data_IF_043941002035
#
_entry.id   IF_043941002035
#
_cell.length_a   1.000
_cell.length_b   1.000
_cell.length_c   1.000
_cell.angle_alpha   90.00
_cell.angle_beta   90.00
_cell.angle_gamma   90.00
#
_symmetry.space_group_name_H-M   'P 1'
#
loop_
_entity.id
_entity.type
_entity.pdbx_description
1 polymer ?
#
# COMPACT_ATOMS: atom_id res chain seq x y z
N UNK A 1 -1.90 74.56 -7.03
CA UNK A 1 -0.61 74.33 -6.66
C UNK A 1 -0.37 72.96 -5.70
N UNK A 2 -0.46 71.72 -6.65
CA UNK A 2 0.10 70.29 -5.78
C UNK A 2 0.73 69.63 -7.39
N UNK A 3 1.20 68.50 -6.89
CA UNK A 3 2.21 68.12 -7.79
C UNK A 3 1.29 66.53 -9.08
N UNK A 4 1.03 66.46 -10.24
CA UNK A 4 1.10 64.97 -10.00
C UNK A 4 1.82 64.63 -11.16
N UNK A 5 3.14 64.01 -11.04
CA UNK A 5 4.16 63.54 -11.93
C UNK A 5 3.78 62.11 -12.58
N UNK A 6 3.00 62.01 -13.86
CA UNK A 6 2.81 60.73 -14.87
C UNK A 6 3.60 60.58 -15.90
N UNK A 7 4.74 60.11 -16.02
CA UNK A 7 5.10 59.80 -16.83
C UNK A 7 5.34 58.73 -17.59
N UNK A 8 4.89 58.56 -18.76
CA UNK A 8 5.49 58.16 -20.15
C UNK A 8 5.12 56.14 -20.19
N UNK A 9 3.82 55.44 -20.22
CA UNK A 9 3.93 54.53 -21.54
C UNK A 9 4.72 54.20 -22.25
N UNK A 10 5.30 53.14 -22.49
CA UNK A 10 5.85 52.62 -24.10
C UNK A 10 6.07 51.01 -23.80
N UNK A 11 5.38 50.68 -24.33
CA UNK A 11 5.20 49.57 -24.86
C UNK A 11 6.43 48.47 -25.33
N UNK A 12 6.39 47.32 -24.94
CA UNK A 12 7.09 46.01 -25.70
C UNK A 12 6.37 45.11 -25.43
N UNK A 13 6.26 44.16 -26.39
CA UNK A 13 5.51 42.68 -25.71
C UNK A 13 6.54 41.57 -25.35
N UNK A 14 5.22 40.74 -24.10
CA UNK A 14 5.51 39.23 -24.39
C UNK A 14 4.37 38.57 -24.21
N UNK A 15 4.37 37.66 -25.20
CA UNK A 15 3.29 36.47 -25.75
C UNK A 15 3.04 35.94 -25.38
N UNK A 16 1.65 35.12 -24.94
CA UNK A 16 1.34 33.96 -24.90
C UNK A 16 1.77 32.79 -23.58
N UNK A 17 0.65 32.36 -23.02
CA UNK A 17 0.13 31.06 -22.16
C UNK A 17 0.58 30.90 -21.53
N UNK A 18 -0.50 30.49 -19.97
CA UNK A 18 -1.13 29.39 -19.58
C UNK A 18 -2.24 29.62 -18.63
N UNK A 19 -3.03 29.31 -19.39
CA UNK A 19 -4.37 29.35 -18.62
C UNK A 19 -4.42 27.98 -17.83
N UNK A 20 -4.26 27.99 -16.36
CA UNK A 20 -4.40 26.30 -15.55
C UNK A 20 -6.03 25.90 -16.56
N UNK A 21 -6.09 24.87 -16.87
CA UNK A 21 -6.49 23.84 -17.33
C UNK A 21 -7.53 24.02 -16.43
N UNK A 22 -9.18 23.63 -16.99
CA UNK A 22 -10.01 23.32 -16.08
C UNK A 22 -10.04 21.71 -15.54
N UNK A 23 -9.81 21.55 -14.18
CA UNK A 23 -10.19 20.14 -13.92
C UNK A 23 -11.53 19.91 -13.90
N UNK A 24 -11.89 18.34 -14.30
CA UNK A 24 -13.03 17.61 -14.46
C UNK A 24 -12.96 17.45 -13.03
N UNK A 25 -13.84 18.15 -12.03
CA UNK A 25 -14.08 17.15 -10.71
C UNK A 25 -15.27 16.81 -11.38
N UNK A 26 -16.25 16.77 -12.20
CA UNK A 26 -16.97 15.94 -12.52
C UNK A 26 -16.38 13.88 -12.44
N UNK A 27 -15.48 13.44 -12.52
CA UNK A 27 -15.13 12.15 -13.07
C UNK A 27 -14.97 11.51 -11.46
N UNK A 28 -14.22 12.28 -10.74
CA UNK A 28 -14.26 12.26 -9.18
C UNK A 28 -15.21 12.25 -8.90
N UNK A 29 -16.47 13.38 -8.94
CA UNK A 29 -17.70 13.99 -8.06
C UNK A 29 -18.65 12.65 -8.70
N UNK A 30 -19.05 12.08 -9.80
CA UNK A 30 -19.12 11.07 -10.46
C UNK A 30 -18.77 9.84 -9.95
N UNK A 31 -17.80 9.37 -9.90
CA UNK A 31 -17.53 7.64 -9.24
C UNK A 31 -17.65 7.71 -7.80
N UNK A 32 -17.62 9.09 -6.80
CA UNK A 32 -17.91 9.21 -5.46
C UNK A 32 -19.58 9.56 -5.57
N UNK A 33 -19.88 9.80 -6.64
CA UNK A 33 -21.31 10.27 -6.24
C UNK A 33 -22.36 8.85 -6.45
N UNK A 34 -21.85 7.99 -7.55
CA UNK A 34 -22.61 6.75 -8.05
C UNK A 34 -22.37 5.68 -6.93
N UNK A 35 -21.37 5.91 -6.37
CA UNK A 35 -21.27 4.91 -5.09
C UNK A 35 -22.30 5.22 -3.76
N UNK A 36 -22.00 6.61 -3.74
CA UNK A 36 -22.92 7.34 -2.65
C UNK A 36 -24.37 6.91 -2.95
N UNK A 37 -24.60 6.80 -3.84
CA UNK A 37 -26.23 7.16 -4.22
C UNK A 37 -26.48 5.88 -4.23
N UNK A 38 -25.55 4.34 -4.46
CA UNK A 38 -26.08 3.15 -4.28
C UNK A 38 -25.67 2.96 -2.82
N UNK A 39 -25.16 3.12 -2.33
CA UNK A 39 -25.21 3.21 -0.66
C UNK A 39 -26.24 3.96 0.27
N UNK A 40 -26.46 4.67 -0.35
CA UNK A 40 -27.62 5.63 0.50
C UNK A 40 -28.85 4.74 0.12
N UNK A 41 -29.01 3.98 -0.85
CA UNK A 41 -30.38 3.32 -0.94
C UNK A 41 -30.28 2.00 -0.96
N UNK A 42 -29.09 1.20 -0.61
CA UNK A 42 -28.80 -0.12 0.61
C UNK A 42 -29.11 0.06 1.75
N UNK A 43 -28.61 1.55 2.67
CA UNK A 43 -28.12 1.63 3.31
C UNK A 43 -29.79 2.03 3.92
N UNK A 44 -30.77 3.06 3.45
CA UNK A 44 -31.98 3.25 3.60
C UNK A 44 -32.95 1.96 3.92
N UNK A 45 -32.68 1.03 2.70
CA UNK A 45 -33.37 -0.28 2.44
C UNK A 45 -32.93 -1.00 3.73
N UNK A 46 -31.64 -1.20 4.51
CA UNK A 46 -31.59 -2.64 5.07
C UNK A 46 -31.47 -1.49 6.65
N UNK A 47 -31.43 -0.15 7.15
CA UNK A 47 -31.28 0.50 8.17
C UNK A 47 -32.55 -0.12 9.10
N UNK A 48 -33.50 -0.61 8.06
CA UNK A 48 -34.95 -0.66 8.70
C UNK A 48 -34.94 -1.97 9.28
N UNK A 49 -34.57 -2.61 9.07
CA UNK A 49 -34.47 -4.50 9.32
C UNK A 49 -33.51 -4.99 10.39
N UNK A 50 -32.30 -4.14 10.76
CA UNK A 50 -31.52 -4.78 11.41
C UNK A 50 -30.68 -3.78 12.74
N UNK A 51 -30.22 -4.22 13.84
CA UNK A 51 -29.77 -3.10 14.96
C UNK A 51 -27.92 -2.65 14.06
N UNK A 52 -27.59 -1.62 13.72
CA UNK A 52 -26.69 -0.94 13.28
C UNK A 52 -25.34 -1.29 13.59
N UNK A 53 -25.18 -1.64 15.01
CA UNK A 53 -23.95 -2.18 15.39
C UNK A 53 -23.37 -3.73 14.38
N UNK A 54 -24.42 -4.25 14.49
CA UNK A 54 -24.39 -5.75 13.80
C UNK A 54 -23.97 -5.98 12.61
N UNK A 55 -24.62 -4.72 11.86
CA UNK A 55 -24.23 -4.90 10.34
C UNK A 55 -22.85 -4.52 9.94
N UNK A 56 -22.64 -3.55 11.08
CA UNK A 56 -21.22 -2.84 10.57
C UNK A 56 -19.68 -3.48 11.18
N UNK A 57 -19.99 -4.65 11.80
CA UNK A 57 -18.96 -5.57 12.44
C UNK A 57 -18.83 -6.97 11.07
N UNK A 58 -19.70 -7.43 10.82
CA UNK A 58 -19.46 -8.48 10.25
C UNK A 58 -19.99 -8.59 8.53
N UNK A 59 -20.80 -7.61 7.66
CA UNK A 59 -20.49 -7.49 6.32
C UNK A 59 -19.08 -6.65 6.17
N UNK A 60 -18.83 -7.38 4.98
CA UNK A 60 -17.75 -6.30 3.87
C UNK A 60 -18.56 -6.07 2.35
N UNK A 61 -18.35 -5.10 1.83
CA UNK A 61 -18.73 -4.44 0.72
C UNK A 61 -17.94 -4.31 -0.38
N UNK A 62 -18.12 -4.84 -1.39
CA UNK A 62 -17.76 -4.53 -2.64
C UNK A 62 -17.57 -3.25 -2.88
N UNK A 63 -15.86 -2.21 -3.28
CA UNK A 63 -15.92 -0.92 -3.19
C UNK A 63 -15.57 -0.92 -4.80
N UNK A 64 -15.22 -1.64 -5.63
CA UNK A 64 -15.33 -1.30 -6.98
C UNK A 64 -16.37 -2.02 -8.14
N UNK A 65 -15.85 -1.67 -9.25
CA UNK A 65 -16.07 -2.68 -10.07
C UNK A 65 -15.77 -4.05 -9.94
N UNK A 66 -16.26 -5.12 -11.00
CA UNK A 66 -15.87 -6.42 -11.07
C UNK A 66 -14.54 -6.45 -11.49
N UNK A 67 -14.22 -7.67 -10.98
CA UNK A 67 -12.46 -7.50 -11.32
C UNK A 67 -12.59 -8.35 -12.79
N UNK A 68 -12.05 -7.51 -14.14
CA UNK A 68 -12.02 -7.68 -15.25
C UNK A 68 -10.88 -8.69 -16.32
N UNK A 69 -11.59 -10.19 -16.44
CA UNK A 69 -9.98 -10.95 -16.81
C UNK A 69 -10.36 -10.55 -18.55
N UNK A 70 -11.23 -9.61 -19.05
CA UNK A 70 -11.39 -9.71 -19.95
C UNK A 70 -11.77 -8.41 -21.03
N UNK A 71 -11.80 -7.60 -21.90
CA UNK A 71 -12.31 -6.46 -22.18
C UNK A 71 -13.54 -6.97 -22.15
N UNK A 72 -14.96 -6.34 -21.66
CA UNK A 72 -16.16 -6.67 -22.18
C UNK A 72 -16.43 -6.39 -23.60
N UNK A 73 -15.48 -5.50 -24.23
CA UNK A 73 -15.60 -4.75 -25.61
C UNK A 73 -15.04 -5.42 -26.66
N UNK A 74 -14.25 -6.33 -26.08
CA UNK A 74 -13.40 -6.89 -26.91
C UNK A 74 -11.86 -6.15 -27.46
N UNK A 75 -11.22 -5.61 -26.76
CA UNK A 75 -9.90 -5.14 -27.03
C UNK A 75 -9.32 -6.10 -26.34
N UNK A 76 -8.45 -6.90 -26.97
CA UNK A 76 -7.19 -7.47 -26.79
C UNK A 76 -6.61 -7.24 -25.03
N UNK A 77 -6.25 -5.96 -25.80
CA UNK A 77 -5.15 -4.81 -24.55
C UNK A 77 -5.79 -5.12 -23.04
N UNK A 78 -7.22 -4.59 -23.28
CA UNK A 78 -8.17 -4.44 -21.89
C UNK A 78 -7.81 -5.60 -20.81
N UNK A 79 -6.81 -6.94 -21.14
CA UNK A 79 -6.63 -7.62 -19.84
C UNK A 79 -5.21 -6.66 -18.96
N UNK A 80 -4.89 -6.01 -19.72
CA UNK A 80 -3.81 -5.48 -18.71
C UNK A 80 -4.25 -3.78 -18.20
N UNK A 81 -4.87 -2.95 -19.62
CA UNK A 81 -5.56 -1.68 -18.67
C UNK A 81 -6.78 -1.44 -17.59
N UNK A 82 -7.84 -2.53 -18.03
CA UNK A 82 -8.87 -2.48 -17.12
C UNK A 82 -8.40 -2.48 -15.54
N UNK A 83 -7.31 -3.16 -15.61
CA UNK A 83 -6.63 -3.14 -14.06
C UNK A 83 -5.90 -2.41 -12.97
N UNK A 84 -5.68 -1.26 -13.84
CA UNK A 84 -5.71 0.36 -13.60
C UNK A 84 -6.94 0.95 -13.04
N UNK A 85 -8.20 0.50 -13.90
CA UNK A 85 -9.46 1.31 -13.48
C UNK A 85 -10.26 0.46 -11.77
N UNK A 86 -9.93 -0.85 -11.95
CA UNK A 86 -10.63 -1.21 -11.04
C UNK A 86 -9.56 -1.11 -9.42
N UNK A 87 -8.08 -1.10 -9.51
CA UNK A 87 -7.80 -0.53 -8.04
C UNK A 87 -8.08 0.99 -7.86
N UNK A 88 -8.36 1.90 -8.86
CA UNK A 88 -8.62 3.22 -8.54
C UNK A 88 -9.90 3.52 -7.85
N UNK A 89 -11.13 2.21 -8.32
CA UNK A 89 -12.17 2.69 -7.68
C UNK A 89 -12.41 2.32 -5.96
N UNK A 90 -11.39 1.05 -6.04
CA UNK A 90 -11.28 0.17 -4.97
C UNK A 90 -10.86 1.13 -3.86
N UNK A 91 -9.80 1.70 -4.11
CA UNK A 91 -9.12 2.93 -3.33
C UNK A 91 -9.54 4.59 -2.95
N UNK A 92 -10.43 4.99 -4.02
CA UNK A 92 -11.08 5.67 -3.76
C UNK A 92 -12.17 5.79 -3.05
N UNK A 93 -12.87 4.37 -3.32
CA UNK A 93 -14.29 4.71 -2.77
C UNK A 93 -13.84 3.88 -1.56
N UNK A 94 -12.77 3.43 -0.99
CA UNK A 94 -12.33 3.29 0.36
C UNK A 94 -12.01 4.23 1.49
N UNK A 95 -11.62 5.74 0.82
CA UNK A 95 -12.07 6.84 1.56
C UNK A 95 -13.31 7.27 2.20
N UNK A 96 -14.37 7.14 1.38
CA UNK A 96 -15.89 6.96 1.99
C UNK A 96 -15.99 5.64 2.46
N UNK A 97 -15.94 4.29 2.46
CA UNK A 97 -16.13 3.12 2.39
C UNK A 97 -15.58 3.05 3.95
N UNK A 98 -14.30 3.16 4.18
CA UNK A 98 -13.53 2.32 5.39
C UNK A 98 -13.76 2.97 6.55
N UNK A 99 -14.33 4.52 6.92
CA UNK A 99 -14.98 4.47 7.84
C UNK A 99 -16.10 3.80 8.93
N UNK A 100 -16.56 3.12 7.56
CA UNK A 100 -17.90 2.75 7.88
C UNK A 100 -18.18 0.97 8.10
N UNK A 101 -17.26 0.70 7.21
CA UNK A 101 -17.25 -0.59 6.69
C UNK A 101 -15.58 -1.12 6.44
N UNK A 102 -15.64 -2.40 6.25
CA UNK A 102 -14.17 -2.68 5.54
C UNK A 102 -14.26 -2.96 4.16
N UNK A 103 -13.42 -1.90 3.45
CA UNK A 103 -13.50 -2.69 1.99
C UNK A 103 -13.38 -3.97 1.21
N UNK A 104 -14.01 -4.65 0.85
CA UNK A 104 -13.70 -5.95 -0.10
C UNK A 104 -12.89 -5.21 -1.65
N UNK A 105 -12.02 -5.96 -1.68
CA UNK A 105 -11.83 -5.17 -3.16
C UNK A 105 -11.66 -6.36 -4.26
N UNK A 106 -12.53 -6.96 -3.87
CA UNK A 106 -13.32 -8.14 -5.10
C UNK A 106 -12.02 -9.67 -5.09
N UNK A 107 -12.60 -10.78 -5.72
CA UNK A 107 -11.17 -11.73 -6.24
C UNK A 107 -10.57 -11.24 -7.12
N UNK A 108 -9.95 -12.02 -7.38
CA UNK A 108 -8.65 -11.81 -8.56
C UNK A 108 -8.34 -13.44 -8.74
N UNK A 109 -7.98 -13.50 -10.24
CA UNK A 109 -7.17 -14.76 -10.45
C UNK A 109 -5.73 -14.64 -10.65
N UNK A 110 -5.03 -15.66 -9.88
CA UNK A 110 -3.76 -15.66 -9.85
C UNK A 110 -3.06 -16.54 -10.86
N UNK A 111 -3.54 -16.59 -11.75
CA UNK A 111 -2.67 -16.93 -13.20
C UNK A 111 -3.08 -15.78 -14.28
N UNK A 112 -3.73 -15.02 -14.24
CA UNK A 112 -4.00 -13.27 -14.74
C UNK A 112 -2.95 -13.41 -15.03
N UNK A 113 -2.36 -12.31 -16.68
CA UNK A 113 -1.38 -11.60 -16.85
C UNK A 113 -0.77 -10.70 -15.79
N UNK A 114 -1.90 -9.71 -15.15
CA UNK A 114 -1.79 -8.52 -14.32
C UNK A 114 -1.63 -9.57 -12.66
N UNK A 115 -1.92 -10.58 -12.51
CA UNK A 115 -2.17 -11.13 -11.05
C UNK A 115 -1.29 -10.69 -9.96
N UNK A 116 -0.05 -10.46 -10.52
CA UNK A 116 1.56 -10.37 -9.61
C UNK A 116 0.63 -8.72 -9.23
N UNK A 117 0.08 -8.13 -9.63
CA UNK A 117 -0.16 -6.35 -9.67
C UNK A 117 -1.55 -6.41 -8.44
N UNK A 118 -2.46 -7.18 -8.86
CA UNK A 118 -3.97 -7.38 -8.14
C UNK A 118 -3.51 -8.03 -6.80
N UNK A 119 -2.30 -8.99 -6.40
CA UNK A 119 -1.66 -9.81 -5.15
C UNK A 119 -1.20 -8.70 -4.47
N UNK A 120 -0.12 -7.53 -4.86
CA UNK A 120 0.35 -6.71 -4.40
C UNK A 120 -0.20 -5.58 -3.63
N UNK A 121 -1.54 -5.65 -4.94
CA UNK A 121 -2.75 -4.60 -3.97
C UNK A 121 -3.72 -5.44 -2.94
N UNK A 122 -4.00 -6.35 -3.22
CA UNK A 122 -4.79 -7.18 -1.68
C UNK A 122 -3.52 -7.24 -0.56
N UNK A 123 -2.34 -7.32 -0.57
CA UNK A 123 -1.49 -7.23 0.47
C UNK A 123 -1.36 -6.23 1.32
N UNK A 124 -1.90 -4.94 1.05
CA UNK A 124 -1.86 -3.92 1.18
C UNK A 124 -3.21 -3.30 1.55
N UNK A 125 -4.52 -3.71 0.84
CA UNK A 125 -5.51 -3.60 1.24
C UNK A 125 -6.70 -3.97 3.02
N UNK A 126 -5.62 -4.57 3.45
CA UNK A 126 -6.32 -4.84 5.07
C UNK A 126 -7.55 -5.25 5.17
N UNK A 127 -8.19 -5.79 4.01
CA UNK A 127 -9.33 -6.52 3.59
C UNK A 127 -9.17 -8.10 2.97
N UNK A 128 -10.30 -8.70 2.91
CA UNK A 128 -10.20 -10.21 2.44
C UNK A 128 -9.30 -10.41 1.25
N UNK A 129 -8.57 -11.28 0.93
CA UNK A 129 -8.21 -11.93 -0.14
C UNK A 129 -8.98 -13.52 -1.07
N UNK A 130 -9.25 -12.89 -1.92
CA UNK A 130 -10.22 -13.88 -2.35
C UNK A 130 -9.74 -14.34 -3.85
N UNK A 131 -9.71 -16.13 -4.47
CA UNK A 131 -8.67 -16.14 -5.91
C UNK A 131 -10.46 -17.13 -6.24
N UNK A 132 -10.35 -16.55 -7.69
CA UNK A 132 -11.58 -16.61 -8.66
C UNK A 132 -10.88 -17.69 -9.37
N UNK A 133 -9.93 -18.37 -9.71
CA UNK A 133 -9.01 -18.97 -10.67
C UNK A 133 -10.05 -20.19 -10.72
N UNK A 134 -9.72 -20.75 -12.14
CA UNK A 134 -10.25 -21.81 -12.38
C UNK A 134 -9.45 -23.14 -11.39
N UNK A 135 -10.61 -24.67 -11.22
CA UNK A 135 -9.94 -25.65 -10.67
C UNK A 135 -8.74 -25.84 -11.50
N UNK A 136 -7.34 -26.21 -10.79
CA UNK A 136 -6.29 -26.17 -11.42
C UNK A 136 -5.10 -25.35 -11.53
N UNK A 137 -5.54 -24.21 -12.02
CA UNK A 137 -4.79 -23.46 -12.95
C UNK A 137 -3.90 -22.43 -11.70
N UNK A 138 -4.44 -22.49 -10.49
CA UNK A 138 -3.61 -21.61 -9.12
C UNK A 138 -2.14 -21.73 -9.45
N UNK A 139 -1.91 -20.24 -9.50
CA UNK A 139 -0.53 -19.78 -9.03
C UNK A 139 -0.17 -19.97 -7.49
N UNK A 140 0.10 -21.07 -7.28
CA UNK A 140 0.30 -21.24 -5.89
C UNK A 140 1.82 -20.24 -5.49
N UNK A 141 2.92 -20.28 -6.06
CA UNK A 141 4.13 -19.09 -5.93
C UNK A 141 3.60 -17.70 -5.89
N UNK A 142 2.59 -17.34 -6.81
CA UNK A 142 2.36 -16.12 -6.42
C UNK A 142 1.22 -15.89 -4.69
N UNK A 143 0.05 -17.02 -4.92
CA UNK A 143 -0.52 -17.63 -3.69
C UNK A 143 0.14 -17.07 -2.04
N UNK A 144 1.17 -17.59 -2.09
CA UNK A 144 2.12 -18.21 -0.96
C UNK A 144 2.81 -16.63 -0.79
N UNK A 145 2.99 -15.82 -1.39
CA UNK A 145 3.52 -14.46 -1.16
C UNK A 145 2.01 -13.41 -0.43
N UNK A 146 0.62 -13.90 -0.97
CA UNK A 146 -0.17 -13.54 0.25
C UNK A 146 -1.16 -13.95 1.76
N UNK A 147 -0.41 -15.03 1.57
CA UNK A 147 -1.15 -16.57 2.69
C UNK A 147 -0.18 -17.41 3.17
N UNK A 148 -0.36 -17.76 4.44
CA UNK A 148 0.62 -18.35 5.50
C UNK A 148 -0.38 -20.11 4.89
N UNK A 149 0.72 -20.74 5.42
CA UNK A 149 0.20 -22.46 5.13
C UNK A 149 -1.33 -22.73 6.28
N UNK A 150 -1.53 -22.10 7.04
CA UNK A 150 -2.94 -22.27 8.01
C UNK A 150 -4.36 -21.39 6.90
N UNK A 151 -3.47 -20.78 6.18
CA UNK A 151 -4.67 -19.85 5.22
C UNK A 151 -4.78 -18.45 5.61
N UNK A 152 -4.19 -17.98 6.66
CA UNK A 152 -4.70 -16.58 7.29
C UNK A 152 -3.49 -15.72 7.00
N UNK A 153 -3.80 -14.46 6.85
CA UNK A 153 -2.72 -13.70 5.80
C UNK A 153 -2.68 -12.59 6.97
N UNK A 154 -1.47 -11.95 6.89
CA UNK A 154 -0.28 -10.89 7.43
C UNK A 154 -1.18 -9.73 6.39
N UNK A 155 -2.68 -9.25 7.32
CA UNK A 155 -3.07 -8.21 6.61
C UNK A 155 -2.76 -6.90 7.62
N UNK A 156 -2.84 -5.96 6.99
CA UNK A 156 -2.48 -4.16 7.58
C UNK A 156 -4.03 -3.91 8.33
N UNK A 157 -3.66 -3.33 9.68
CA UNK A 157 -4.63 -3.00 11.07
C UNK A 157 -5.37 -1.74 10.18
N UNK A 158 -5.74 -0.91 9.31
CA UNK A 158 -6.25 -0.46 8.41
C UNK A 158 -6.94 -0.57 7.13
N UNK A 159 -7.53 0.53 6.41
CA UNK A 159 -8.13 0.28 4.87
C UNK A 159 -7.16 1.30 3.98
N UNK A 160 -7.36 0.75 2.87
CA UNK A 160 -5.93 1.53 2.40
C UNK A 160 -6.66 2.94 1.85
N UNK A 161 -5.86 4.28 1.96
CA UNK A 161 -6.05 5.33 1.67
C UNK A 161 -5.21 5.58 0.45
N UNK A 162 -5.62 6.47 -0.27
CA UNK A 162 -4.85 7.02 -1.78
C UNK A 162 -4.12 8.41 -0.67
N UNK A 163 -3.00 8.46 -0.99
CA UNK A 163 -1.68 9.85 -0.56
C UNK A 163 -2.59 10.83 -0.57
N UNK A 164 -2.18 12.21 -0.21
CA UNK A 164 -2.39 13.33 -0.49
C UNK A 164 -2.31 13.92 -2.00
N UNK A 165 -1.46 13.32 -2.42
CA UNK A 165 -0.70 14.02 -3.70
C UNK A 165 -1.49 13.14 -4.89
N UNK A 166 -2.44 12.36 -4.33
CA UNK A 166 -2.89 11.43 -5.88
C UNK A 166 -4.43 12.10 -5.66
N UNK A 167 -4.82 12.20 -4.42
CA UNK A 167 -6.82 12.70 -4.10
C UNK A 167 -7.23 13.79 -5.61
N UNK A 168 -6.25 14.12 -5.80
CA UNK A 168 -6.72 15.75 -6.91
C UNK A 168 -6.21 15.33 -7.94
N UNK A 169 -5.71 14.03 -8.43
CA UNK A 169 -5.06 13.40 -9.93
C UNK A 169 -5.64 12.83 -10.54
N UNK A 170 -5.71 12.34 -11.96
CA UNK A 170 -5.88 10.84 -12.42
C UNK A 170 -4.61 10.48 -12.63
N UNK A 171 -4.59 8.94 -11.53
CA UNK A 171 -3.44 8.07 -12.22
C UNK A 171 -3.75 6.88 -12.95
N UNK A 172 -4.87 7.41 -14.07
CA UNK A 172 -5.09 6.20 -15.11
C UNK A 172 -4.82 6.54 -16.54
N UNK A 173 -4.56 7.81 -16.96
CA UNK A 173 -4.29 7.89 -18.17
C UNK A 173 -3.57 9.90 -18.05
N UNK A 174 -3.17 10.87 -16.91
CA UNK A 174 -2.52 11.55 -17.26
C UNK A 174 -1.07 11.66 -17.60
N UNK A 175 -0.25 10.50 -17.82
CA UNK A 175 0.90 9.98 -17.86
C UNK A 175 2.00 10.08 -17.09
N UNK A 176 1.28 10.82 -15.70
CA UNK A 176 2.42 11.59 -14.61
C UNK A 176 2.58 10.89 -13.31
N UNK A 177 0.76 10.43 -12.88
CA UNK A 177 0.61 10.49 -11.84
C UNK A 177 0.72 8.57 -11.64
N UNK A 178 1.43 8.54 -10.41
CA UNK A 178 1.39 6.75 -10.13
C UNK A 178 0.30 7.01 -8.87
N UNK A 179 -0.77 5.74 -8.51
CA UNK A 179 -1.46 5.97 -7.55
C UNK A 179 -0.69 5.37 -6.58
N UNK A 180 -0.35 5.97 -5.06
CA UNK A 180 0.21 5.41 -4.28
C UNK A 180 -0.80 5.45 -2.97
N UNK A 181 -1.08 4.28 -2.26
CA UNK A 181 -2.44 3.95 -1.19
C UNK A 181 -1.26 3.56 0.49
N UNK A 182 -1.77 4.57 0.90
CA UNK A 182 -1.56 4.08 2.83
C UNK A 182 -2.06 3.19 3.50
N UNK A 183 -1.36 2.29 4.27
CA UNK A 183 -2.07 1.73 5.76
C UNK A 183 -0.81 1.35 6.35
N UNK A 184 -1.81 0.97 7.30
CA UNK A 184 -0.69 0.65 8.72
C UNK A 184 -0.61 -0.87 9.00
N UNK A 185 0.57 -1.65 9.43
CA UNK A 185 0.98 -2.57 10.15
C UNK A 185 1.31 -2.23 11.75
N UNK A 186 1.10 -3.51 12.46
CA UNK A 186 0.75 -3.23 14.21
C UNK A 186 2.64 -2.42 14.64
N UNK A 187 3.51 -2.52 14.00
CA UNK A 187 4.76 -2.03 13.83
C UNK A 187 5.36 -0.99 13.01
N UNK A 188 4.62 -0.57 11.76
CA UNK A 188 5.01 0.31 11.06
C UNK A 188 3.94 0.87 10.04
N UNK A 189 4.50 1.27 8.35
CA UNK A 189 3.54 2.00 8.20
C UNK A 189 3.90 1.09 6.82
N UNK A 190 2.86 0.80 5.47
CA UNK A 190 3.15 0.64 4.12
C UNK A 190 2.66 1.68 3.36
N UNK A 191 3.23 2.02 1.94
CA UNK A 191 3.01 2.66 0.98
C UNK A 191 2.49 1.72 -0.40
N UNK A 192 1.75 1.15 -1.09
CA UNK A 192 2.10 0.59 -2.28
C UNK A 192 2.15 1.63 -3.61
N UNK A 193 2.84 2.13 -4.35
CA UNK A 193 3.36 2.74 -5.26
C UNK A 193 2.50 1.63 -6.92
N UNK A 194 0.99 2.12 -7.00
CA UNK A 194 1.12 0.83 -8.49
C UNK A 194 0.88 2.04 -9.69
N UNK A 195 0.93 1.74 -10.81
CA UNK A 195 1.31 2.32 -12.17
C UNK A 195 -0.10 2.01 -12.77
N UNK A 196 -0.83 2.32 -12.62
CA UNK A 196 -2.30 2.29 -13.15
C UNK A 196 -2.82 2.82 -14.70
N UNK A 197 -1.70 3.40 -14.85
CA UNK A 197 -2.06 4.15 -16.72
C UNK A 197 -2.08 3.29 -17.73
N UNK A 198 -3.27 3.84 -18.23
CA UNK A 198 -3.63 3.04 -19.78
C UNK A 198 -4.66 3.06 -20.26
N UNK A 199 -5.97 3.48 -19.21
CA UNK A 199 -7.37 3.53 -19.55
C UNK A 199 -8.09 4.40 -19.16
N UNK A 200 -9.17 4.78 -18.99
CA UNK A 200 -10.01 5.29 -18.58
C UNK A 200 -11.77 5.67 -18.96
N UNK A 201 -12.51 6.27 -18.12
CA UNK A 201 -13.62 6.86 -18.74
C UNK A 201 -13.24 7.91 -19.81
N UNK A 202 -14.21 7.85 -20.93
CA UNK A 202 -14.42 8.95 -22.37
C UNK A 202 -15.59 8.85 -21.78
N UNK A 203 -15.85 10.65 -21.71
CA UNK A 203 -16.85 11.27 -21.52
C UNK A 203 -17.78 11.55 -22.99
N UNK A 204 -17.44 11.45 -24.00
CA UNK A 204 -17.49 11.42 -25.66
C UNK A 204 -18.11 10.14 -25.88
N UNK A 205 -17.64 9.25 -25.84
CA UNK A 205 -17.89 7.61 -25.75
C UNK A 205 -18.94 6.82 -25.20
N UNK A 206 -18.76 7.28 -23.74
CA UNK A 206 -19.46 7.13 -22.32
C UNK A 206 -19.17 5.68 -22.13
N UNK A 207 -18.02 5.66 -22.02
CA UNK A 207 -17.52 4.40 -21.76
C UNK A 207 -15.77 4.34 -21.55
N UNK A 208 -15.42 2.77 -20.87
CA UNK A 208 -14.24 2.92 -20.29
C UNK A 208 -13.01 2.49 -21.94
N UNK A 209 -12.35 3.22 -21.92
CA UNK A 209 -11.92 2.82 -23.10
C UNK A 209 -9.77 2.46 -22.75
N UNK A 210 -9.14 2.13 -23.78
CA UNK A 210 -7.62 2.01 -23.79
C UNK A 210 -6.85 3.33 -24.02
N UNK A 211 -6.17 3.75 -23.27
CA UNK A 211 -5.25 4.71 -23.90
C UNK A 211 -3.64 4.41 -23.77
N UNK A 212 -3.65 3.68 -24.82
CA UNK A 212 -2.34 2.85 -25.28
C UNK A 212 -1.05 3.51 -25.04
N UNK A 213 -1.39 5.13 -25.53
CA UNK A 213 0.03 6.03 -25.33
C UNK A 213 -0.15 6.58 -23.67
N UNK A 214 -0.20 6.24 -22.95
CA UNK A 214 -0.77 6.22 -21.20
C UNK A 214 0.33 5.53 -20.97
N UNK A 215 0.57 3.65 -21.57
CA UNK A 215 0.89 3.12 -21.01
C UNK A 215 2.31 2.87 -20.70
N UNK A 216 3.06 3.78 -20.44
CA UNK A 216 4.37 4.02 -19.85
C UNK A 216 4.81 4.07 -18.45
N UNK A 217 6.30 3.41 -18.47
CA UNK A 217 6.62 3.67 -16.82
C UNK A 217 6.61 5.00 -16.48
N UNK A 218 6.62 5.12 -15.22
CA UNK A 218 6.28 6.46 -14.84
C UNK A 218 7.01 6.80 -13.67
N UNK A 219 8.02 7.69 -13.37
CA UNK A 219 8.57 7.73 -12.23
C UNK A 219 7.63 8.92 -11.03
N UNK A 220 7.91 8.38 -9.38
CA UNK A 220 7.02 8.54 -8.54
C UNK A 220 8.27 8.73 -7.34
N UNK A 221 7.88 9.48 -6.70
CA UNK A 221 8.77 9.90 -5.12
C UNK A 221 7.25 9.17 -4.19
N UNK A 222 8.83 8.73 -3.27
CA UNK A 222 7.56 8.06 -1.80
C UNK A 222 8.47 8.39 -0.58
N UNK A 223 7.73 9.65 0.55
CA UNK A 223 8.42 9.83 1.82
C UNK A 223 7.29 8.89 2.97
N UNK A 224 7.80 9.06 4.06
CA UNK A 224 7.07 8.68 5.15
C UNK A 224 6.06 9.56 6.08
N UNK A 225 6.02 10.70 5.27
CA UNK A 225 5.34 11.79 5.33
C UNK A 225 4.15 12.06 4.94
N UNK A 226 4.13 10.88 3.65
CA UNK A 226 2.82 10.53 2.88
C UNK A 226 1.77 9.44 3.59
N UNK A 227 2.47 8.72 4.45
CA UNK A 227 1.49 8.27 5.54
C UNK A 227 1.00 8.92 6.72
N UNK A 228 -0.27 8.54 6.41
CA UNK A 228 -1.11 9.87 7.56
C UNK A 228 -0.69 9.17 8.82
N UNK A 229 -0.26 9.20 9.87
CA UNK A 229 0.10 8.32 11.20
C UNK A 229 -0.96 8.94 11.69
N UNK A 230 -1.61 10.22 12.06
CA UNK A 230 -2.66 10.34 13.33
C UNK A 230 -3.95 9.95 12.53
N UNK A 231 -4.20 8.91 11.22
CA UNK A 231 -5.86 8.78 10.72
C UNK A 231 -6.21 7.46 12.02
N UNK A 232 -4.93 6.92 12.90
CA UNK A 232 -5.12 5.83 13.53
C UNK A 232 -4.23 5.76 14.96
N UNK A 233 -5.16 6.04 16.04
CA UNK A 233 -4.70 6.32 17.15
C UNK A 233 -3.71 5.00 17.67
N UNK A 234 -3.58 4.19 17.56
CA UNK A 234 -2.50 2.85 17.57
C UNK A 234 -1.36 3.20 16.75
N UNK A 235 -1.47 3.82 15.61
CA UNK A 235 -0.36 4.35 14.41
C UNK A 235 0.26 5.48 14.76
N UNK A 236 -0.25 6.86 15.48
CA UNK A 236 0.18 8.06 16.00
C UNK A 236 1.60 8.02 16.35
N UNK A 237 2.30 7.12 17.32
CA UNK A 237 3.21 7.16 18.21
C UNK A 237 4.43 6.77 16.90
N UNK A 238 4.00 5.73 16.05
CA UNK A 238 4.78 5.69 15.09
C UNK A 238 5.47 6.75 14.56
N UNK A 239 4.49 7.65 13.92
CA UNK A 239 4.72 8.76 13.28
C UNK A 239 5.67 9.78 13.37
N UNK A 240 6.04 9.65 15.09
CA UNK A 240 6.74 10.33 15.87
C UNK A 240 8.47 10.33 15.94
N UNK A 241 8.99 8.62 15.03
CA UNK A 241 10.02 8.17 15.53
C UNK A 241 11.03 9.80 14.37
N UNK A 242 12.06 9.33 14.85
CA UNK A 242 13.38 10.36 14.35
C UNK A 242 13.99 9.57 12.67
N UNK A 243 13.85 8.29 12.49
CA UNK A 243 14.20 7.68 12.23
C UNK A 243 13.67 6.45 11.75
N UNK A 244 13.55 6.10 10.65
CA UNK A 244 13.18 4.86 9.66
C UNK A 244 13.70 4.00 9.01
N UNK A 245 13.70 2.58 8.91
CA UNK A 245 14.26 2.14 7.62
C UNK A 245 12.69 1.59 7.16
N UNK A 246 13.14 1.62 5.51
CA UNK A 246 12.08 1.64 4.45
C UNK A 246 12.57 0.56 3.97
N UNK A 247 12.05 -0.54 4.05
CA UNK A 247 12.05 -2.10 2.60
C UNK A 247 11.46 -1.70 1.37
N UNK A 248 12.05 -1.95 0.54
CA UNK A 248 11.46 -1.94 -0.94
C UNK A 248 11.12 -3.57 -1.08
N UNK A 249 9.94 -4.11 -0.92
CA UNK A 249 9.59 -5.58 -1.23
C UNK A 249 9.97 -6.02 -2.97
N UNK A 250 9.46 -5.77 -3.82
CA UNK A 250 9.45 -5.67 -5.03
C UNK A 250 11.69 -5.41 -5.53
N UNK A 251 11.90 -4.54 -5.04
CA UNK A 251 13.41 -4.53 -5.19
C UNK A 251 14.27 -5.32 -4.08
N UNK A 252 13.56 -5.33 -3.10
CA UNK A 252 14.45 -6.43 -1.86
C UNK A 252 15.54 -5.44 -1.26
N UNK A 253 15.58 -3.93 -1.59
CA UNK A 253 16.43 -3.12 -0.84
C UNK A 253 15.97 -2.56 0.48
N UNK A 254 16.87 -2.07 1.52
CA UNK A 254 16.47 -1.13 2.28
C UNK A 254 16.93 -0.07 2.35
N UNK A 255 16.48 1.09 2.43
CA UNK A 255 16.99 2.15 2.74
C UNK A 255 16.62 3.16 4.13
N UNK A 256 17.72 4.32 3.93
CA UNK A 256 17.32 5.11 5.73
C UNK A 256 16.67 5.89 5.34
N UNK A 257 15.46 6.75 5.88
CA UNK A 257 14.49 7.94 6.15
C UNK A 257 14.67 8.32 6.94
N UNK A 258 14.58 9.84 7.48
CA UNK A 258 13.76 10.69 7.95
C UNK A 258 12.87 11.17 8.18
N UNK A 259 12.20 12.22 8.62
CA UNK A 259 11.32 12.97 8.80
C UNK A 259 11.57 14.14 7.65
N UNK A 260 13.02 14.42 7.60
CA UNK A 260 13.61 15.66 7.10
C UNK A 260 14.21 15.48 5.78
N UNK A 261 14.40 14.09 5.11
CA UNK A 261 15.33 13.87 4.24
C UNK A 261 14.64 13.93 2.98
N UNK A 262 15.18 13.73 1.81
CA UNK A 262 14.79 13.97 0.59
C UNK A 262 14.09 12.25 0.31
N UNK A 263 12.84 12.30 -0.54
CA UNK A 263 11.97 11.47 -0.84
C UNK A 263 12.91 10.23 -1.28
N UNK A 264 12.29 8.97 -1.35
CA UNK A 264 12.89 8.20 -2.44
C UNK A 264 11.94 8.02 -3.37
N UNK A 265 13.15 8.07 -4.71
CA UNK A 265 12.62 8.22 -6.14
C UNK A 265 12.80 7.13 -6.90
N UNK A 266 11.70 6.50 -7.65
CA UNK A 266 11.41 4.79 -8.22
C UNK A 266 11.04 5.17 -9.80
N UNK A 267 11.22 4.45 -10.50
CA UNK A 267 10.41 4.21 -11.71
C UNK A 267 9.39 3.27 -11.81
N UNK A 268 8.31 3.39 -11.81
CA UNK A 268 7.32 2.17 -11.84
C UNK A 268 6.63 1.44 -13.46
N UNK A 269 7.08 0.00 -13.57
CA UNK A 269 6.82 -0.01 -15.05
C UNK A 269 5.06 -0.36 -15.28
N UNK A 270 4.88 -0.43 -16.33
CA UNK A 270 2.72 -0.34 -16.38
C UNK A 270 2.59 -1.68 -15.84
N UNK A 271 1.28 -1.84 -15.38
CA UNK A 271 0.87 -2.91 -14.51
C UNK A 271 1.94 -3.53 -13.41
N UNK A 272 2.77 -2.51 -12.76
CA UNK A 272 3.48 -3.42 -11.90
C UNK A 272 3.76 -2.20 -10.56
N UNK A 273 4.08 -2.70 -9.78
CA UNK A 273 3.81 -1.77 -8.40
C UNK A 273 5.15 -2.07 -7.43
N UNK A 274 5.72 -0.94 -6.34
CA UNK A 274 6.25 -1.47 -5.28
C UNK A 274 5.58 -1.52 -4.17
N UNK A 275 5.95 -1.93 -3.23
CA UNK A 275 5.50 -1.81 -1.53
C UNK A 275 6.76 -1.16 -0.86
N UNK A 276 6.26 -0.50 0.31
CA UNK A 276 7.74 0.35 0.60
C UNK A 276 6.99 0.15 2.21
N UNK A 277 7.51 -0.58 3.19
CA UNK A 277 7.60 -1.08 4.28
C UNK A 277 8.38 0.49 5.31
N UNK A 278 7.62 0.76 5.64
CA UNK A 278 8.49 2.35 6.59
C UNK A 278 8.16 1.73 8.59
N UNK A 279 9.19 1.22 9.07
CA UNK A 279 9.47 0.84 10.39
C UNK A 279 10.40 1.44 11.29
N UNK A 280 9.83 2.38 12.04
CA UNK A 280 9.94 2.95 12.67
C UNK A 280 11.56 2.56 13.88
N UNK A 281 12.83 3.03 13.86
CA UNK A 281 14.01 3.15 14.28
C UNK A 281 13.83 3.33 15.81
N UNK A 282 13.98 1.68 16.66
CA UNK A 282 14.17 2.04 18.01
C UNK A 282 15.32 1.86 18.47
N UNK A 283 15.85 2.70 19.16
CA UNK A 283 17.14 2.66 19.87
C UNK A 283 17.31 1.82 21.02
N UNK A 284 18.41 1.27 21.40
CA UNK A 284 17.94 0.18 22.61
C UNK A 284 19.21 0.95 23.56
N UNK A 285 18.91 0.96 24.73
CA UNK A 285 18.94 1.18 26.17
C UNK A 285 20.10 2.19 26.14
N UNK A 286 21.41 2.50 26.76
CA UNK A 286 22.18 3.07 26.89
C UNK A 286 23.43 3.47 25.85
N UNK A 287 23.31 2.23 24.94
CA UNK A 287 24.52 1.77 24.01
C UNK A 287 23.88 2.44 22.61
N UNK A 288 22.59 3.03 22.78
CA UNK A 288 22.01 3.90 21.52
C UNK A 288 21.87 2.72 20.68
N UNK A 289 21.76 1.52 20.58
CA UNK A 289 21.78 0.70 19.31
C UNK A 289 20.54 0.36 18.82
N UNK A 290 21.27 0.79 17.23
CA UNK A 290 19.46 0.75 16.66
C UNK A 290 18.79 -0.12 15.80
N UNK A 291 17.09 -0.23 15.90
CA UNK A 291 17.62 -1.56 15.59
C UNK A 291 15.64 -1.73 14.85
N UNK A 292 15.04 -2.50 13.93
CA UNK A 292 14.02 -2.19 13.48
C UNK A 292 13.73 -3.64 13.19
N UNK A 293 12.57 -3.85 13.05
CA UNK A 293 12.16 -5.71 12.33
C UNK A 293 11.27 -5.08 11.70
N UNK A 294 11.82 -5.74 9.79
CA UNK A 294 10.81 -5.78 8.85
C UNK A 294 10.15 -6.63 8.82
N UNK A 295 10.36 -7.73 9.30
CA UNK A 295 9.65 -9.70 9.24
C UNK A 295 9.61 -9.94 7.91
N UNK A 296 8.69 -10.89 7.33
CA UNK A 296 9.49 -12.03 6.66
C UNK A 296 9.54 -11.56 4.94
N UNK A 297 10.56 -11.58 4.21
CA UNK A 297 10.56 -10.88 3.40
C UNK A 297 10.16 -12.00 1.43
N UNK A 298 9.51 -13.31 1.94
CA UNK A 298 9.17 -13.59 1.26
C UNK A 298 7.75 -13.37 0.78
N UNK A 299 6.99 -12.60 1.91
CA UNK A 299 5.47 -11.98 2.16
C UNK A 299 5.51 -10.51 1.04
N UNK A 300 4.45 -10.25 0.55
CA UNK A 300 4.53 -8.84 0.20
C UNK A 300 4.11 -8.19 1.45
N UNK A 301 3.25 -8.49 2.18
CA UNK A 301 3.05 -7.46 3.51
C UNK A 301 4.08 -8.35 4.79
N UNK A 302 5.00 -7.59 4.20
CA UNK A 302 6.40 -8.36 5.62
C UNK A 302 6.09 -8.11 7.01
N UNK A 303 5.78 -6.77 6.72
CA UNK A 303 5.54 -6.15 8.61
C UNK A 303 3.81 -6.94 9.23
N UNK A 304 3.19 -7.20 8.38
CA UNK A 304 2.33 -7.53 8.88
C UNK A 304 2.40 -9.42 9.22
N UNK A 305 3.32 -9.81 9.38
CA UNK A 305 3.92 -10.92 9.79
C UNK A 305 4.87 -10.34 11.13
N UNK A 306 4.59 -9.65 11.43
CA UNK A 306 4.93 -9.73 13.07
C UNK A 306 3.91 -9.55 14.34
N UNK A 307 3.76 -10.28 14.91
CA UNK A 307 2.77 -10.32 15.70
C UNK A 307 2.62 -9.62 17.23
N UNK A 308 3.99 -10.10 17.67
CA UNK A 308 4.43 -8.73 18.92
C UNK A 308 6.17 -8.55 18.71
N UNK A 309 5.86 -7.21 19.39
CA UNK A 309 7.43 -6.57 19.52
C UNK A 309 7.64 -5.86 20.87
N UNK A 310 8.51 -6.56 21.37
CA UNK A 310 9.10 -5.94 22.87
C UNK A 310 9.99 -5.12 22.96
N UNK A 311 10.82 -4.53 23.30
CA UNK A 311 12.15 -3.79 23.60
C UNK A 311 12.65 -3.77 25.65
N UNK A 312 13.20 -4.53 25.84
CA UNK A 312 13.79 -4.72 27.02
C UNK A 312 15.02 -4.38 26.95
N UNK A 313 15.14 -3.22 27.65
CA UNK A 313 16.74 -3.14 27.77
C UNK A 313 17.72 -3.09 26.57
N UNK A 314 18.27 -4.42 26.50
CA UNK A 314 19.25 -4.14 25.09
C UNK A 314 18.81 -5.56 24.62
N UNK A 315 17.56 -6.08 24.74
CA UNK A 315 17.02 -7.38 24.61
C UNK A 315 15.38 -6.66 23.85
N UNK A 316 16.01 -7.75 22.61
CA UNK A 316 14.68 -7.33 21.55
C UNK A 316 13.64 -9.01 21.39
N UNK A 317 12.57 -8.96 21.49
CA UNK A 317 11.70 -10.28 21.57
C UNK A 317 10.85 -9.87 20.59
N UNK A 318 10.71 -10.59 19.34
CA UNK A 318 9.58 -10.47 18.41
C UNK A 318 9.32 -11.82 17.82
N UNK A 319 8.26 -11.68 18.03
CA UNK A 319 7.17 -13.16 17.23
C UNK A 319 6.60 -12.75 16.16
N UNK A 320 7.31 -13.53 15.08
CA UNK A 320 6.98 -13.40 13.70
C UNK A 320 6.04 -14.76 13.33
N UNK A 321 4.62 -14.80 12.68
CA UNK A 321 4.17 -15.39 12.07
C UNK A 321 4.42 -16.08 11.00
N UNK A 322 4.95 -16.97 10.50
CA UNK A 322 4.89 -17.48 9.27
C UNK A 322 6.23 -18.20 9.02
N UNK A 323 6.70 -18.93 8.01
CA UNK A 323 7.78 -19.63 7.36
C UNK A 323 8.50 -18.70 6.27
N UNK A 324 10.34 -18.63 6.19
CA UNK A 324 10.48 -17.86 5.03
C UNK A 324 11.69 -16.49 5.70
N UNK A 325 12.18 -15.91 4.94
CA UNK A 325 13.66 -15.35 5.30
C UNK A 325 12.63 -14.11 6.62
N UNK A 326 13.17 -14.05 7.58
CA UNK A 326 13.55 -13.12 8.64
C UNK A 326 14.02 -12.07 8.01
N UNK A 327 13.85 -10.93 7.68
CA UNK A 327 15.07 -9.44 7.89
C UNK A 327 14.17 -8.40 9.26
N UNK A 328 15.24 -7.96 9.58
CA UNK A 328 15.63 -6.94 10.65
C UNK A 328 16.69 -6.06 10.48
N UNK A 329 16.86 -4.93 10.45
CA UNK A 329 17.60 -4.02 10.49
C UNK A 329 18.21 -4.17 12.21
N UNK A 330 19.89 -4.04 12.16
CA UNK A 330 20.98 -3.46 13.36
C UNK A 330 21.75 -2.99 13.15
N UNK A 331 22.15 -1.94 13.72
CA UNK A 331 23.37 -1.08 13.69
C UNK A 331 24.72 -1.98 14.20
N UNK A 332 24.23 -2.94 15.21
CA UNK A 332 25.59 -3.14 15.77
C UNK A 332 24.92 -5.16 15.62
N UNK A 333 25.96 -6.09 15.55
CA UNK A 333 25.86 -7.50 15.38
C UNK A 333 25.58 -8.31 16.55
N UNK A 334 24.37 -8.75 17.11
CA UNK A 334 23.39 -9.51 18.41
C UNK A 334 24.66 -10.34 18.36
N UNK A 335 25.18 -10.27 20.13
CA UNK A 335 25.69 -11.03 20.90
C UNK A 335 25.27 -12.38 21.24
N UNK A 336 23.84 -12.27 20.95
CA UNK A 336 22.98 -13.64 21.01
C UNK A 336 21.38 -13.73 20.65
N UNK A 337 21.56 -14.81 19.96
CA UNK A 337 19.73 -15.10 19.00
C UNK A 337 19.43 -16.32 19.32
N UNK A 338 18.29 -16.16 19.98
CA UNK A 338 17.81 -17.36 20.01
C UNK A 338 16.21 -17.70 19.11
N UNK A 339 16.08 -18.77 18.36
CA UNK A 339 14.87 -19.13 18.25
C UNK A 339 14.03 -19.70 19.10
N UNK A 340 12.66 -19.75 19.43
CA UNK A 340 12.02 -20.44 20.28
C UNK A 340 12.71 -21.46 21.67
N UNK A 341 13.39 -20.02 22.53
CA UNK A 341 14.18 -20.29 23.39
C UNK A 341 15.69 -21.01 23.00
N UNK A 342 15.71 -21.58 22.08
CA UNK A 342 17.50 -22.57 21.43
C UNK A 342 18.21 -20.92 20.80
N UNK A 343 19.21 -20.95 20.76
CA UNK A 343 20.33 -20.30 20.82
C UNK A 343 20.60 -21.26 18.76
N UNK A 344 20.55 -19.69 17.73
CA UNK A 344 20.16 -20.22 16.20
C UNK A 344 21.20 -19.39 15.82
N UNK A 345 21.76 -20.00 14.86
CA UNK A 345 23.11 -19.30 13.83
C UNK A 345 21.66 -18.11 13.23
N UNK A 346 22.64 -17.27 13.15
CA UNK A 346 22.01 -15.96 12.26
C UNK A 346 23.19 -15.30 11.32
N UNK A 347 22.48 -14.28 10.49
CA UNK A 347 23.69 -13.77 9.80
C UNK A 347 23.33 -12.20 9.80
N UNK A 348 23.98 -11.19 10.17
CA UNK A 348 24.44 -10.25 9.99
C UNK A 348 25.09 -9.41 8.85
N UNK A 349 25.24 -8.82 8.29
CA UNK A 349 25.90 -7.87 7.45
C UNK A 349 26.22 -6.42 7.88
N UNK A 350 27.70 -6.12 7.47
CA UNK A 350 27.86 -4.98 7.43
C UNK A 350 27.08 -3.91 6.85
N UNK A 351 25.78 -3.93 6.36
CA UNK A 351 24.65 -2.93 5.86
C UNK A 351 23.65 -2.99 6.42
N UNK A 352 24.16 -3.59 8.25
CA UNK A 352 22.71 -3.55 9.35
C UNK A 352 21.91 -4.58 9.12
N UNK A 353 22.35 -5.15 8.12
CA UNK A 353 20.88 -6.76 8.07
C UNK A 353 21.30 -7.81 8.94
N UNK A 354 20.28 -7.83 9.77
CA UNK A 354 20.08 -8.99 10.50
C UNK A 354 19.14 -9.81 10.06
N UNK A 355 19.57 -11.56 9.35
CA UNK A 355 18.50 -12.69 9.11
C UNK A 355 18.91 -13.71 9.23
N UNK A 356 17.32 -14.49 9.17
CA UNK A 356 17.52 -15.77 9.52
C UNK A 356 16.26 -16.26 8.83
N UNK A 357 16.55 -17.55 8.82
CA UNK A 357 15.54 -18.52 7.99
C UNK A 357 14.53 -18.80 8.89
N UNK A 358 13.22 -18.74 8.85
CA UNK A 358 11.85 -19.38 9.80
C UNK A 358 11.71 -20.85 9.39
N UNK A 359 11.28 -21.77 9.60
CA UNK A 359 10.39 -22.84 9.19
C UNK A 359 9.00 -22.44 9.54
N UNK A 360 8.28 -23.14 9.26
CA UNK A 360 6.74 -23.32 9.66
C UNK A 360 6.34 -24.27 10.37
N UNK A 361 6.79 -24.04 11.50
CA UNK A 361 5.81 -24.77 12.47
C UNK A 361 4.27 -24.90 13.07
N UNK A 362 3.47 -26.03 12.16
CA UNK A 362 2.33 -26.20 12.62
C UNK A 362 1.74 -25.97 14.10
N UNK A 363 2.46 -27.16 14.87
CA UNK A 363 2.22 -26.92 16.53
C UNK A 363 2.31 -25.32 17.08
N UNK A 364 2.69 -24.95 16.61
CA UNK A 364 3.12 -23.26 17.42
C UNK A 364 2.45 -22.40 16.82
N UNK A 365 0.75 -22.81 15.82
CA UNK A 365 0.16 -22.07 14.72
C UNK A 365 0.95 -21.12 13.94
N UNK A 366 2.36 -21.49 13.50
CA UNK A 366 3.13 -21.21 12.32
C UNK A 366 3.97 -19.92 12.84
N UNK A 367 4.32 -19.61 14.67
CA UNK A 367 4.59 -18.57 15.27
C UNK A 367 6.34 -18.73 15.75
N UNK A 368 6.75 -18.12 15.89
CA UNK A 368 8.72 -18.08 16.14
C UNK A 368 8.41 -16.82 16.70
N UNK A 369 9.00 -17.43 17.88
CA UNK A 369 9.42 -16.28 19.13
C UNK A 369 10.69 -16.08 18.95
N UNK A 370 11.30 -14.84 18.02
CA UNK A 370 12.54 -14.66 18.18
C UNK A 370 13.41 -13.95 19.49
N UNK A 371 14.36 -14.24 19.94
CA UNK A 371 14.88 -13.23 21.20
C UNK A 371 16.54 -12.95 20.79
N UNK A 372 16.78 -11.77 20.71
CA UNK A 372 17.75 -10.93 20.11
C UNK A 372 18.41 -10.12 21.25
N UNK A 373 19.73 -10.49 21.40
CA UNK A 373 19.86 -9.88 22.41
C UNK A 373 21.46 -9.09 22.34
N UNK A 374 22.23 -7.88 22.68
CA UNK A 374 22.92 -7.19 21.78
C UNK A 374 24.11 -6.71 23.24
#
# INVERSE_FOLDING_TARGET
MEVESSLACNSATISSSLEPSKFPLEELVSITLFTLMNFIALFTRYARKMKLNEFLREKKLTTGDDFWFQDPNGDPMGVFWLQGVHMIHCSYNSLWMGQIIQPDWDMFQSDHECAKFHAGSRAICGGPVYVSDSVGSHDFDLIKKLVFPDGTVPKCIYFPLPTRDCLFRNPLFDQNTVLKIWNFNKYGGVIGAFNCQGAGWDPKEKKFRGFPECYKPISCTVHVTEVEWDQKKEAAHMGKAEEYIVYLNQAEVLHFMTPVSEPLQLTIQPSTFELYNFVPVEKLGISNIKFAPIGLTNMFNSGGTIQELEYVEKDVKVKVKGGGRFLAYSSESPKKFQLNGSDAAFQWLPDGKLTLNLAWIEENGGISDLAISF
#
